data_IF_148568584109
#
_entry.id   IF_148568584109
#
_cell.length_a   1.000
_cell.length_b   1.000
_cell.length_c   1.000
_cell.angle_alpha   90.00
_cell.angle_beta   90.00
_cell.angle_gamma   90.00
#
_symmetry.space_group_name_H-M   'P 1'
#
loop_
_entity.id
_entity.type
_entity.pdbx_description
1 polymer ?
2 water ?
#
# COMPACT_ATOMS: atom_id res chain seq x y z
N UNK A 1 -1.71 1.84 -3.61
CA UNK A 1 -1.21 0.74 -4.42
C UNK A 1 -0.07 0.02 -3.70
N UNK A 2 0.01 0.23 -2.40
CA UNK A 2 1.01 -0.48 -1.64
C UNK A 2 0.56 -0.74 -0.22
N UNK A 3 1.24 -1.71 0.35
CA UNK A 3 1.24 -1.97 1.77
C UNK A 3 2.51 -1.37 2.35
N UNK A 4 2.45 -1.00 3.62
CA UNK A 4 3.58 -0.38 4.30
C UNK A 4 4.20 -1.35 5.30
N UNK A 5 5.52 -1.51 5.25
CA UNK A 5 6.20 -2.21 6.33
C UNK A 5 6.13 -1.39 7.61
N UNK A 6 6.47 -2.05 8.72
CA UNK A 6 6.61 -1.36 9.99
C UNK A 6 7.53 -0.16 9.87
N UNK A 7 8.65 -0.32 9.15
CA UNK A 7 9.59 0.79 9.06
C UNK A 7 9.01 1.95 8.28
N UNK A 8 8.41 1.67 7.12
CA UNK A 8 7.81 2.74 6.32
C UNK A 8 6.70 3.44 7.09
N UNK A 9 5.89 2.68 7.84
CA UNK A 9 4.85 3.29 8.66
C UNK A 9 5.44 4.28 9.66
N UNK A 10 6.53 3.88 10.32
CA UNK A 10 7.12 4.75 11.34
C UNK A 10 7.66 6.03 10.71
N UNK A 11 8.30 5.91 9.54
CA UNK A 11 8.85 7.10 8.91
C UNK A 11 7.75 8.02 8.41
N UNK A 12 6.66 7.46 7.87
CA UNK A 12 5.52 8.28 7.48
C UNK A 12 4.87 8.91 8.70
N UNK A 13 4.73 8.14 9.78
CA UNK A 13 4.00 8.64 10.95
C UNK A 13 4.75 9.77 11.64
N UNK A 14 6.08 9.78 11.52
CA UNK A 14 6.91 10.79 12.18
C UNK A 14 6.55 12.20 11.73
N UNK A 15 6.06 12.35 10.50
CA UNK A 15 5.75 13.65 9.93
C UNK A 15 4.28 14.02 10.05
N UNK A 16 3.49 13.24 10.78
CA UNK A 16 2.05 13.49 10.88
C UNK A 16 1.75 14.59 11.89
N UNK A 17 0.68 15.34 11.61
CA UNK A 17 0.17 16.33 12.55
C UNK A 17 -0.84 15.72 13.51
N UNK A 18 -1.81 14.97 12.98
CA UNK A 18 -2.80 14.28 13.80
C UNK A 18 -2.14 13.09 14.50
N UNK A 19 -2.94 12.28 15.19
CA UNK A 19 -2.38 11.13 15.87
C UNK A 19 -1.99 10.05 14.87
N UNK A 20 -1.10 9.16 15.30
CA UNK A 20 -0.45 8.20 14.41
C UNK A 20 -1.28 6.93 14.25
N UNK A 21 -2.48 7.09 13.71
CA UNK A 21 -3.37 5.96 13.53
C UNK A 21 -3.10 5.29 12.19
N UNK A 22 -3.54 4.05 12.07
CA UNK A 22 -3.43 3.33 10.80
C UNK A 22 -4.05 4.14 9.65
N UNK A 23 -5.26 4.65 9.87
CA UNK A 23 -5.94 5.42 8.83
C UNK A 23 -5.17 6.68 8.47
N UNK A 24 -4.63 7.39 9.47
CA UNK A 24 -3.91 8.61 9.17
C UNK A 24 -2.60 8.32 8.44
N UNK A 25 -1.94 7.22 8.78
CA UNK A 25 -0.70 6.86 8.10
C UNK A 25 -0.97 6.54 6.64
N UNK A 26 -1.96 5.70 6.37
CA UNK A 26 -2.30 5.40 4.98
C UNK A 26 -2.81 6.63 4.24
N UNK A 27 -3.56 7.51 4.91
CA UNK A 27 -3.99 8.73 4.23
C UNK A 27 -2.80 9.57 3.78
N UNK A 28 -1.79 9.68 4.64
CA UNK A 28 -0.58 10.40 4.27
C UNK A 28 0.13 9.73 3.10
N UNK A 29 0.18 8.40 3.10
CA UNK A 29 0.75 7.68 1.96
C UNK A 29 0.00 8.03 0.68
N UNK A 30 -1.33 7.98 0.73
CA UNK A 30 -2.12 8.20 -0.47
C UNK A 30 -1.93 9.62 -1.00
N UNK A 31 -1.83 10.59 -0.09
CA UNK A 31 -1.56 11.96 -0.52
C UNK A 31 -0.19 12.06 -1.19
N UNK A 32 0.82 11.39 -0.62
CA UNK A 32 2.14 11.39 -1.23
C UNK A 32 2.10 10.78 -2.63
N UNK A 33 1.37 9.67 -2.79
CA UNK A 33 1.36 9.01 -4.09
C UNK A 33 0.71 9.87 -5.16
N UNK A 34 -0.20 10.76 -4.77
CA UNK A 34 -0.83 11.64 -5.75
C UNK A 34 0.19 12.56 -6.41
N UNK A 35 1.24 12.92 -5.69
CA UNK A 35 2.23 13.84 -6.23
C UNK A 35 3.52 13.15 -6.65
N UNK A 36 3.66 11.85 -6.40
CA UNK A 36 4.90 11.14 -6.69
C UNK A 36 4.87 10.52 -8.09
N UNK A 37 6.07 10.24 -8.60
CA UNK A 37 6.25 9.53 -9.86
C UNK A 37 6.98 8.23 -9.59
N UNK A 38 6.68 7.22 -10.40
CA UNK A 38 7.21 5.88 -10.25
C UNK A 38 8.51 5.71 -11.04
N UNK A 39 9.48 5.03 -10.43
CA UNK A 39 10.74 4.68 -11.08
C UNK A 39 10.96 3.18 -10.94
N UNK A 40 11.10 2.48 -12.07
CA UNK A 40 11.56 1.09 -12.05
C UNK A 40 13.06 1.16 -11.90
N UNK A 41 13.52 1.10 -10.66
CA UNK A 41 14.86 1.59 -10.33
C UNK A 41 15.91 0.48 -10.27
N UNK A 42 15.49 -0.75 -9.98
CA UNK A 42 16.41 -1.89 -10.01
C UNK A 42 15.55 -3.15 -10.04
N UNK A 43 16.20 -4.29 -10.29
CA UNK A 43 15.48 -5.55 -10.20
C UNK A 43 14.82 -5.66 -8.83
N UNK A 44 13.50 -5.86 -8.83
CA UNK A 44 12.78 -6.02 -7.58
C UNK A 44 12.66 -4.79 -6.73
N UNK A 45 12.93 -3.60 -7.28
CA UNK A 45 12.84 -2.35 -6.52
C UNK A 45 12.12 -1.31 -7.36
N UNK A 46 11.09 -0.71 -6.76
CA UNK A 46 10.33 0.37 -7.38
C UNK A 46 10.36 1.55 -6.43
N UNK A 47 10.75 2.71 -6.93
CA UNK A 47 10.75 3.92 -6.12
C UNK A 47 9.61 4.83 -6.54
N UNK A 48 9.03 5.52 -5.57
CA UNK A 48 8.07 6.58 -5.85
C UNK A 48 8.61 7.83 -5.20
N UNK A 49 8.78 8.89 -5.98
CA UNK A 49 9.38 10.10 -5.46
C UNK A 49 8.58 11.32 -5.87
N UNK A 50 8.48 12.28 -4.95
CA UNK A 50 7.93 13.59 -5.27
C UNK A 50 9.02 14.64 -5.37
N UNK A 51 10.27 14.20 -5.50
CA UNK A 51 11.39 15.11 -5.55
C UNK A 51 11.88 15.57 -4.20
N UNK A 52 11.15 15.30 -3.13
CA UNK A 52 11.59 15.60 -1.77
C UNK A 52 11.77 14.34 -0.95
N UNK A 53 10.78 13.45 -0.99
CA UNK A 53 10.85 12.16 -0.32
C UNK A 53 10.69 11.05 -1.35
N UNK A 54 11.13 9.86 -0.95
CA UNK A 54 11.06 8.66 -1.77
C UNK A 54 10.57 7.50 -0.94
N UNK A 55 9.60 6.79 -1.49
CA UNK A 55 9.10 5.53 -0.96
C UNK A 55 9.76 4.42 -1.76
N UNK A 56 10.51 3.55 -1.10
CA UNK A 56 11.21 2.44 -1.76
C UNK A 56 10.39 1.18 -1.54
N UNK A 57 10.08 0.47 -2.62
CA UNK A 57 9.13 -0.63 -2.58
C UNK A 57 9.68 -1.86 -3.29
N UNK A 58 9.14 -3.02 -2.91
CA UNK A 58 9.47 -4.28 -3.55
C UNK A 58 8.18 -4.94 -4.02
N UNK A 59 8.21 -5.78 -5.05
CA UNK A 59 6.97 -6.42 -5.52
C UNK A 59 6.47 -7.46 -4.54
N UNK A 60 5.17 -7.74 -4.65
CA UNK A 60 4.51 -8.78 -3.88
C UNK A 60 3.88 -9.78 -4.83
N UNK A 61 3.84 -11.04 -4.41
CA UNK A 61 3.15 -12.09 -5.18
C UNK A 61 1.66 -11.90 -4.98
N UNK A 62 0.95 -11.52 -6.04
CA UNK A 62 -0.48 -11.26 -5.96
C UNK A 62 -1.18 -11.98 -7.10
N UNK A 63 -2.51 -11.94 -7.07
CA UNK A 63 -3.34 -12.63 -8.05
C UNK A 63 -4.56 -11.78 -8.35
N UNK A 64 -4.93 -11.67 -9.62
CA UNK A 64 -6.14 -10.96 -10.00
C UNK A 64 -7.33 -11.90 -9.84
N UNK A 65 -8.30 -11.50 -9.03
CA UNK A 65 -9.44 -12.35 -8.70
C UNK A 65 -10.71 -11.52 -8.66
N UNK A 66 -11.84 -12.18 -8.88
CA UNK A 66 -13.12 -11.53 -8.66
C UNK A 66 -13.37 -11.40 -7.16
N UNK A 67 -14.29 -10.49 -6.81
CA UNK A 67 -14.65 -10.33 -5.41
C UNK A 67 -15.13 -11.64 -4.81
N UNK A 68 -15.91 -12.41 -5.56
CA UNK A 68 -16.37 -13.71 -5.07
C UNK A 68 -15.23 -14.67 -4.82
N UNK A 69 -14.26 -14.71 -5.73
CA UNK A 69 -13.09 -15.56 -5.51
C UNK A 69 -12.31 -15.12 -4.27
N UNK A 70 -12.19 -13.81 -4.06
CA UNK A 70 -11.51 -13.30 -2.88
C UNK A 70 -12.27 -13.71 -1.62
N UNK A 71 -13.60 -13.64 -1.67
CA UNK A 71 -14.40 -14.06 -0.53
C UNK A 71 -14.16 -15.52 -0.17
N UNK A 72 -13.93 -16.38 -1.17
CA UNK A 72 -13.59 -17.77 -0.87
C UNK A 72 -12.21 -17.87 -0.24
N UNK A 73 -11.25 -17.07 -0.72
CA UNK A 73 -9.89 -17.11 -0.18
C UNK A 73 -9.86 -16.73 1.29
N UNK A 74 -10.71 -15.80 1.72
CA UNK A 74 -10.63 -15.22 3.06
C UNK A 74 -11.59 -15.88 4.04
N UNK A 75 -12.21 -17.00 3.66
CA UNK A 75 -13.07 -17.76 4.56
C UNK A 75 -12.36 -18.08 5.87
N UNK A 76 -12.98 -17.68 6.98
CA UNK A 76 -12.47 -17.99 8.30
C UNK A 76 -11.22 -17.25 8.72
N UNK A 77 -10.70 -16.35 7.88
CA UNK A 77 -9.50 -15.60 8.23
C UNK A 77 -9.82 -14.60 9.33
N UNK A 78 -8.95 -14.52 10.32
CA UNK A 78 -9.16 -13.67 11.47
C UNK A 78 -8.84 -12.21 11.21
N UNK A 79 -8.57 -11.49 12.29
CA UNK A 79 -8.39 -10.04 12.21
C UNK A 79 -7.07 -9.72 11.51
N UNK A 80 -7.16 -8.91 10.45
CA UNK A 80 -6.02 -8.50 9.65
C UNK A 80 -6.07 -6.98 9.47
N UNK A 81 -4.92 -6.40 9.16
CA UNK A 81 -4.88 -5.05 8.61
C UNK A 81 -5.33 -5.16 7.16
N UNK A 82 -6.45 -4.54 6.81
CA UNK A 82 -7.06 -4.66 5.50
C UNK A 82 -7.00 -3.32 4.78
N UNK A 83 -6.46 -3.32 3.57
CA UNK A 83 -6.22 -2.11 2.80
C UNK A 83 -6.99 -2.19 1.49
N UNK A 84 -7.78 -1.15 1.19
CA UNK A 84 -8.51 -1.02 -0.07
C UNK A 84 -8.30 0.42 -0.53
N UNK A 85 -7.32 0.67 -1.39
CA UNK A 85 -6.98 2.07 -1.72
C UNK A 85 -8.13 2.85 -2.33
N UNK A 86 -8.92 2.22 -3.21
CA UNK A 86 -9.98 2.95 -3.89
C UNK A 86 -11.07 3.40 -2.93
N UNK A 87 -11.22 2.73 -1.80
CA UNK A 87 -12.16 3.14 -0.77
C UNK A 87 -11.54 3.95 0.34
N UNK A 88 -10.25 4.28 0.21
CA UNK A 88 -9.52 4.97 1.27
C UNK A 88 -9.70 4.26 2.61
N UNK A 89 -9.63 2.93 2.58
CA UNK A 89 -9.87 2.10 3.75
C UNK A 89 -8.57 1.43 4.16
N UNK A 90 -8.19 1.64 5.41
CA UNK A 90 -7.10 0.92 6.06
C UNK A 90 -7.63 0.59 7.45
N UNK A 91 -8.03 -0.66 7.67
CA UNK A 91 -8.78 -1.00 8.86
C UNK A 91 -8.33 -2.34 9.41
N UNK A 92 -8.21 -2.41 10.74
CA UNK A 92 -7.94 -3.66 11.44
C UNK A 92 -9.28 -4.34 11.69
N UNK A 93 -9.57 -5.40 10.93
CA UNK A 93 -10.89 -6.03 10.94
C UNK A 93 -10.78 -7.39 10.26
N UNK A 94 -11.90 -8.14 10.25
CA UNK A 94 -11.91 -9.44 9.57
C UNK A 94 -12.16 -9.24 8.07
N UNK A 95 -11.40 -9.93 7.22
CA UNK A 95 -11.55 -9.74 5.77
C UNK A 95 -12.96 -9.91 5.24
N UNK A 96 -13.72 -10.89 5.74
CA UNK A 96 -15.08 -11.08 5.23
C UNK A 96 -15.93 -9.83 5.45
N UNK A 97 -15.82 -9.22 6.63
CA UNK A 97 -16.53 -7.98 6.90
C UNK A 97 -15.99 -6.84 6.04
N UNK A 98 -14.67 -6.74 5.93
CA UNK A 98 -14.04 -5.70 5.12
C UNK A 98 -14.60 -5.71 3.71
N UNK A 99 -14.79 -6.90 3.15
CA UNK A 99 -15.21 -7.05 1.77
C UNK A 99 -16.63 -6.55 1.51
N UNK A 100 -17.42 -6.27 2.55
CA UNK A 100 -18.70 -5.61 2.33
C UNK A 100 -18.53 -4.22 1.72
N UNK A 101 -17.36 -3.60 1.90
CA UNK A 101 -17.09 -2.28 1.37
C UNK A 101 -16.50 -2.32 -0.04
N UNK A 102 -16.28 -3.50 -0.59
CA UNK A 102 -15.64 -3.65 -1.89
C UNK A 102 -16.72 -4.05 -2.89
N UNK A 103 -17.00 -3.25 -3.91
CA UNK A 103 -18.03 -3.62 -4.89
C UNK A 103 -17.58 -4.80 -5.73
N UNK A 104 -18.52 -5.55 -6.31
CA UNK A 104 -18.15 -6.62 -7.24
C UNK A 104 -17.23 -6.09 -8.33
N UNK A 105 -16.28 -6.92 -8.73
CA UNK A 105 -15.28 -6.53 -9.71
C UNK A 105 -14.06 -7.41 -9.58
N UNK A 106 -13.11 -7.17 -10.47
CA UNK A 106 -11.84 -7.87 -10.48
C UNK A 106 -10.78 -7.00 -9.81
N UNK A 107 -10.01 -7.61 -8.91
CA UNK A 107 -9.03 -6.88 -8.12
C UNK A 107 -7.77 -7.71 -7.96
N UNK A 108 -6.63 -7.03 -7.86
CA UNK A 108 -5.43 -7.70 -7.38
C UNK A 108 -5.56 -7.93 -5.89
N UNK A 109 -5.23 -9.15 -5.46
CA UNK A 109 -5.44 -9.60 -4.10
C UNK A 109 -4.14 -10.12 -3.53
N UNK A 110 -3.82 -9.71 -2.31
CA UNK A 110 -2.68 -10.21 -1.58
C UNK A 110 -3.07 -10.39 -0.13
N UNK A 111 -2.64 -11.50 0.46
CA UNK A 111 -2.88 -11.74 1.87
C UNK A 111 -1.68 -12.46 2.44
N UNK A 112 -1.32 -12.15 3.68
CA UNK A 112 -0.18 -12.79 4.32
C UNK A 112 -0.53 -13.10 5.77
N UNK A 113 -0.52 -14.38 6.12
CA UNK A 113 -0.95 -14.78 7.46
C UNK A 113 0.10 -14.49 8.52
N UNK A 114 1.38 -14.43 8.14
CA UNK A 114 2.40 -14.15 9.14
C UNK A 114 2.39 -12.68 9.54
N UNK A 115 2.18 -11.79 8.57
CA UNK A 115 2.09 -10.37 8.85
C UNK A 115 0.67 -9.89 9.14
N UNK A 116 -0.34 -10.75 8.95
CA UNK A 116 -1.74 -10.40 9.21
C UNK A 116 -2.18 -9.17 8.42
N UNK A 117 -1.96 -9.22 7.11
CA UNK A 117 -2.26 -8.10 6.23
C UNK A 117 -2.96 -8.60 4.97
N UNK A 118 -3.86 -7.77 4.46
CA UNK A 118 -4.62 -8.04 3.25
C UNK A 118 -4.69 -6.78 2.41
N UNK A 119 -4.59 -6.95 1.10
CA UNK A 119 -4.74 -5.87 0.14
C UNK A 119 -5.72 -6.31 -0.94
N UNK A 120 -6.64 -5.41 -1.29
CA UNK A 120 -7.50 -5.56 -2.46
C UNK A 120 -7.47 -4.22 -3.19
N UNK A 121 -7.21 -4.25 -4.49
CA UNK A 121 -7.17 -3.01 -5.24
C UNK A 121 -7.06 -3.26 -6.72
N UNK A 122 -7.30 -2.20 -7.50
CA UNK A 122 -7.18 -2.32 -8.95
C UNK A 122 -5.74 -2.33 -9.43
N UNK A 123 -4.81 -1.78 -8.65
CA UNK A 123 -3.41 -1.79 -9.02
C UNK A 123 -2.69 -2.92 -8.27
N UNK A 124 -1.70 -3.51 -8.93
CA UNK A 124 -0.91 -4.54 -8.27
C UNK A 124 -0.20 -3.94 -7.05
N UNK A 125 -0.26 -4.59 -5.90
CA UNK A 125 0.34 -4.00 -4.70
C UNK A 125 1.84 -4.23 -4.63
N UNK A 126 2.53 -3.24 -4.08
CA UNK A 126 3.93 -3.32 -3.72
C UNK A 126 4.04 -3.19 -2.21
N UNK A 127 5.21 -3.48 -1.66
CA UNK A 127 5.48 -3.37 -0.23
C UNK A 127 6.55 -2.31 -0.03
N UNK A 128 6.21 -1.24 0.69
CA UNK A 128 7.17 -0.17 0.93
C UNK A 128 8.07 -0.52 2.10
N UNK A 129 9.37 -0.64 1.82
CA UNK A 129 10.35 -0.97 2.85
C UNK A 129 10.86 0.26 3.59
N UNK A 130 10.78 1.44 3.00
CA UNK A 130 11.17 2.65 3.70
C UNK A 130 10.54 3.86 3.02
N UNK A 131 10.62 4.99 3.72
CA UNK A 131 10.23 6.30 3.25
C UNK A 131 11.30 7.23 3.78
N UNK A 132 11.96 7.98 2.89
CA UNK A 132 13.18 8.69 3.28
C UNK A 132 13.36 9.88 2.35
N UNK A 133 14.27 10.80 2.69
CA UNK A 133 14.57 11.90 1.76
C UNK A 133 15.05 11.35 0.43
N UNK A 134 14.65 12.04 -0.64
CA UNK A 134 15.00 11.62 -1.99
C UNK A 134 16.48 11.85 -2.25
N UNK A 135 17.11 10.88 -2.92
CA UNK A 135 18.48 11.02 -3.36
C UNK A 135 18.56 11.87 -4.62
N UNK A 136 19.78 12.31 -4.95
CA UNK A 136 19.95 13.24 -6.06
C UNK A 136 19.41 12.69 -7.38
N UNK A 137 19.64 11.41 -7.66
CA UNK A 137 19.16 10.88 -8.94
C UNK A 137 17.64 10.71 -8.97
N UNK A 138 17.02 10.47 -7.81
CA UNK A 138 15.57 10.43 -7.73
C UNK A 138 14.98 11.83 -7.94
N UNK A 139 15.61 12.84 -7.34
CA UNK A 139 15.18 14.22 -7.56
C UNK A 139 15.31 14.60 -9.03
N UNK A 140 16.40 14.20 -9.69
CA UNK A 140 16.57 14.52 -11.10
C UNK A 140 15.48 13.86 -11.94
N UNK A 141 15.18 12.59 -11.65
CA UNK A 141 14.10 11.91 -12.35
C UNK A 141 12.78 12.67 -12.18
N UNK A 142 12.48 13.08 -10.95
CA UNK A 142 11.24 13.82 -10.71
C UNK A 142 11.19 15.09 -11.56
N UNK A 143 12.30 15.84 -11.60
CA UNK A 143 12.33 17.11 -12.32
C UNK A 143 12.04 16.89 -13.80
N UNK A 144 12.55 15.81 -14.37
CA UNK A 144 12.45 15.58 -15.80
C UNK A 144 11.31 14.66 -16.19
N UNK A 145 10.46 14.28 -15.24
CA UNK A 145 9.28 13.47 -15.54
C UNK A 145 8.16 14.29 -16.18
#
# INVERSE_FOLDING_TARGET
MMLLTRHAKERIAKRLAKKRSLSHIYSSLWAFLERAVRIEIAEGVVAFTDGRKTLVCVPLDCERLSRGEILEKVRGVGVYECIFPEGRLAKLTRPEKFLESVPPGEYYFYMNDEKKVLYVGKRRPLLAITFRPAKRDERLFYIWA
#
